data_IF_511199649974
#
_entry.id   IF_511199649974
#
_cell.length_a   1.000
_cell.length_b   1.000
_cell.length_c   1.000
_cell.angle_alpha   90.00
_cell.angle_beta   90.00
_cell.angle_gamma   90.00
#
_symmetry.space_group_name_H-M   'P 1'
#
loop_
_entity.id
_entity.type
_entity.pdbx_description
1 polymer ?
#
# COMPACT_ATOMS: atom_id res chain seq x y z
N UNK A 1 -5.92 38.86 -5.74
CA UNK A 1 -6.11 37.10 -5.70
C UNK A 1 -4.74 36.69 -4.52
N UNK A 2 -5.02 36.90 -3.18
CA UNK A 2 -4.22 36.07 -2.44
C UNK A 2 -3.34 35.18 -2.75
N UNK A 3 -2.19 35.27 -2.93
CA UNK A 3 -1.30 33.88 -2.92
C UNK A 3 -1.33 32.80 -2.71
N UNK A 4 -1.61 31.84 -2.56
CA UNK A 4 -1.56 29.91 -1.78
C UNK A 4 -0.73 30.05 -0.97
N UNK A 5 -0.32 30.16 -0.09
CA UNK A 5 0.67 30.07 0.74
C UNK A 5 0.76 28.09 0.72
N UNK A 6 1.94 27.26 0.16
CA UNK A 6 1.96 26.11 0.47
C UNK A 6 2.70 26.01 1.35
N UNK A 7 3.03 25.07 2.15
CA UNK A 7 4.00 24.48 3.37
C UNK A 7 5.68 24.78 3.06
N UNK A 8 6.22 24.98 3.43
CA UNK A 8 7.52 25.02 3.45
C UNK A 8 8.20 23.34 3.99
N UNK A 9 9.10 22.82 2.82
CA UNK A 9 9.98 21.49 3.52
C UNK A 9 10.53 22.12 4.38
N UNK A 10 10.85 21.50 5.95
CA UNK A 10 11.38 21.34 6.78
C UNK A 10 12.62 20.43 6.48
N UNK A 11 13.73 21.00 7.51
CA UNK A 11 14.52 19.51 7.61
C UNK A 11 14.68 19.08 9.08
N UNK A 12 14.00 19.68 9.59
CA UNK A 12 14.37 18.72 11.10
C UNK A 12 12.20 19.34 11.80
N UNK A 13 12.19 18.25 12.74
CA UNK A 13 10.61 18.95 13.76
C UNK A 13 10.85 19.84 14.14
N UNK A 14 11.92 20.37 14.92
CA UNK A 14 12.15 21.88 15.47
C UNK A 14 11.78 22.92 14.44
N UNK A 15 12.33 22.76 13.84
CA UNK A 15 12.68 24.26 12.42
C UNK A 15 10.80 23.62 11.64
N UNK A 16 10.02 22.64 12.01
CA UNK A 16 8.65 22.53 11.67
C UNK A 16 8.06 23.10 12.89
N UNK A 17 8.27 23.12 14.13
CA UNK A 17 7.70 23.33 15.20
C UNK A 17 7.58 25.04 15.51
N UNK A 18 8.79 25.37 15.55
CA UNK A 18 9.10 27.08 15.04
C UNK A 18 8.29 27.90 13.92
N UNK A 19 8.22 27.04 12.71
CA UNK A 19 7.45 27.61 11.95
C UNK A 19 6.41 28.28 12.45
N UNK A 20 5.52 26.87 12.87
CA UNK A 20 3.92 26.21 13.25
C UNK A 20 3.47 27.86 14.62
N UNK A 21 4.86 27.90 15.79
CA UNK A 21 4.41 28.61 16.73
C UNK A 21 4.52 30.27 16.07
N UNK A 22 5.28 30.55 14.45
CA UNK A 22 4.93 31.81 13.69
C UNK A 22 4.44 32.12 12.87
N UNK A 23 3.56 30.94 12.16
CA UNK A 23 2.66 31.20 10.86
C UNK A 23 1.24 30.34 11.48
N UNK A 24 -0.08 31.18 11.08
CA UNK A 24 -0.92 30.69 11.19
C UNK A 24 -1.42 29.46 9.72
N UNK A 25 -1.78 28.57 10.41
CA UNK A 25 -2.17 27.15 9.89
C UNK A 25 -3.72 27.36 8.99
N UNK A 26 -4.30 28.23 9.75
CA UNK A 26 -5.91 28.31 9.18
C UNK A 26 -5.86 28.48 7.47
N UNK A 27 -4.93 29.30 6.75
CA UNK A 27 -5.10 29.35 5.64
C UNK A 27 -4.41 28.09 4.66
N UNK A 28 -4.04 27.05 5.33
CA UNK A 28 -3.87 25.68 4.85
C UNK A 28 -4.79 24.62 5.34
N UNK A 29 -6.12 24.38 5.13
CA UNK A 29 -7.06 23.74 5.56
C UNK A 29 -7.27 23.33 4.13
N UNK A 30 -6.97 24.11 3.04
CA UNK A 30 -7.37 23.40 1.85
C UNK A 30 -6.08 22.92 0.98
N UNK A 31 -5.30 22.53 2.03
CA UNK A 31 -3.85 21.39 1.52
C UNK A 31 -4.22 20.35 1.19
N UNK A 32 -4.72 19.38 0.50
CA UNK A 32 -4.98 18.28 0.56
C UNK A 32 -3.67 17.47 0.49
N UNK A 33 -3.00 16.83 1.53
CA UNK A 33 -2.21 16.07 1.31
C UNK A 33 -2.73 14.14 1.03
N UNK A 34 -2.01 14.19 0.10
CA UNK A 34 -2.13 12.18 -0.33
C UNK A 34 -1.50 11.62 0.55
N UNK A 35 -2.02 11.00 1.87
CA UNK A 35 -0.86 9.86 1.97
C UNK A 35 -1.45 8.55 1.59
N UNK A 36 -0.67 8.29 0.71
CA UNK A 36 -0.86 6.59 -0.01
C UNK A 36 -0.62 5.62 0.94
N UNK A 37 -1.64 5.33 2.08
CA UNK A 37 -1.54 4.29 3.01
C UNK A 37 -1.67 2.87 1.93
N UNK A 38 -0.79 2.46 1.85
CA UNK A 38 -0.86 1.43 1.14
C UNK A 38 -1.40 0.25 1.90
N UNK A 39 -2.74 -0.01 2.06
CA UNK A 39 -3.62 -1.32 2.42
C UNK A 39 -2.85 -2.95 2.45
N UNK A 40 -2.71 -3.04 3.48
CA UNK A 40 -2.26 -4.65 3.10
C UNK A 40 -3.06 -5.44 2.20
N UNK A 41 -2.32 -6.32 1.54
CA UNK A 41 -3.40 -7.34 0.53
C UNK A 41 -3.79 -8.39 1.02
N UNK A 42 -5.42 -8.50 1.17
CA UNK A 42 -5.82 -9.99 1.70
C UNK A 42 -6.41 -10.67 0.78
N UNK A 43 -5.83 -12.12 0.98
CA UNK A 43 -6.40 -13.05 0.01
C UNK A 43 -7.32 -13.86 0.92
N UNK A 44 -8.39 -13.93 0.02
CA UNK A 44 -9.43 -14.74 0.03
C UNK A 44 -9.79 -16.21 -0.49
N UNK A 45 -10.24 -17.06 0.67
CA UNK A 45 -10.41 -18.35 0.29
C UNK A 45 -12.15 -18.65 0.09
N UNK A 46 -12.74 -18.92 -1.04
CA UNK A 46 -14.10 -19.06 -1.05
C UNK A 46 -14.53 -20.59 -1.22
N UNK A 47 -15.35 -20.65 -0.26
CA UNK A 47 -16.17 -22.14 -0.34
C UNK A 47 -16.39 -22.57 -1.79
N UNK A 48 -17.60 -23.57 -1.82
CA UNK A 48 -18.20 -24.09 -2.99
C UNK A 48 -19.71 -23.18 -3.23
N UNK A 49 -19.88 -22.66 -2.49
CA UNK A 49 -21.18 -21.19 -1.81
C UNK A 49 -20.43 -19.93 -2.23
N UNK A 50 -19.48 -19.37 -2.57
CA UNK A 50 -18.45 -18.07 -2.70
C UNK A 50 -18.77 -17.65 -1.71
N UNK A 51 -19.08 -18.43 -0.38
CA UNK A 51 -18.85 -17.94 0.90
C UNK A 51 -16.93 -17.71 1.33
N UNK A 52 -16.90 -16.46 1.93
CA UNK A 52 -15.35 -16.57 2.48
C UNK A 52 -15.13 -17.42 3.44
N UNK A 53 -14.50 -18.69 3.00
CA UNK A 53 -13.80 -19.94 4.35
C UNK A 53 -12.89 -18.72 4.90
N UNK A 54 -12.02 -18.42 4.47
CA UNK A 54 -10.77 -18.21 5.35
C UNK A 54 -9.94 -16.68 4.57
N UNK A 55 -9.33 -15.51 5.58
CA UNK A 55 -8.62 -14.46 4.76
C UNK A 55 -7.54 -14.70 5.51
N UNK A 56 -6.67 -14.39 4.21
CA UNK A 56 -4.87 -14.94 4.84
C UNK A 56 -4.59 -12.85 4.62
N UNK A 57 -4.50 -12.17 5.62
CA UNK A 57 -3.64 -10.72 5.84
C UNK A 57 -2.20 -11.05 5.62
N UNK A 58 -1.67 -10.57 4.19
CA UNK A 58 -0.29 -10.06 4.15
C UNK A 58 0.20 -9.21 4.83
N UNK A 59 1.55 -8.95 5.23
CA UNK A 59 1.95 -8.04 5.94
C UNK A 59 2.55 -6.64 4.95
N UNK A 60 1.31 -5.14 5.74
CA UNK A 60 1.75 -4.22 4.80
C UNK A 60 3.51 -4.32 3.86
N UNK A 61 4.59 -4.52 4.49
CA UNK A 61 5.84 -4.21 3.79
C UNK A 61 5.93 -5.39 2.81
N UNK A 62 5.37 -6.72 3.00
CA UNK A 62 5.44 -7.59 1.41
C UNK A 62 4.73 -7.44 0.91
N UNK A 63 3.11 -7.10 1.20
CA UNK A 63 2.00 -6.34 0.72
C UNK A 63 2.95 -5.27 -0.26
N UNK A 64 4.05 -4.69 -0.32
CA UNK A 64 4.32 -2.96 -1.06
C UNK A 64 5.34 -4.04 -1.99
N UNK A 65 6.15 -5.12 -1.37
CA UNK A 65 6.87 -4.95 -2.23
C UNK A 65 6.15 -6.28 -3.52
N UNK A 66 5.20 -7.22 -2.99
CA UNK A 66 4.34 -8.00 -4.28
C UNK A 66 3.78 -6.89 -5.07
N UNK A 67 3.54 -5.72 -5.04
CA UNK A 67 2.73 -4.96 -5.27
C UNK A 67 3.93 -4.26 -6.87
N UNK A 68 5.20 -3.96 -6.02
CA UNK A 68 6.58 -3.22 -7.11
C UNK A 68 6.61 -4.82 -8.04
N UNK A 69 6.51 -5.83 -8.05
CA UNK A 69 7.09 -6.64 -8.73
C UNK A 69 6.03 -7.32 -9.44
N UNK A 70 4.66 -6.79 -9.04
CA UNK A 70 3.30 -7.26 -10.01
C UNK A 70 3.52 -5.94 -11.31
N UNK A 71 3.53 -5.12 -10.85
CA UNK A 71 3.94 -3.71 -11.83
C UNK A 71 5.34 -3.79 -12.40
N UNK A 72 6.58 -4.31 -12.30
CA UNK A 72 7.52 -4.51 -12.90
C UNK A 72 7.24 -6.01 -13.89
N UNK A 73 6.19 -6.67 -13.49
CA UNK A 73 6.13 -7.58 -15.08
C UNK A 73 5.22 -7.14 -15.58
N UNK A 74 4.16 -5.88 -15.70
CA UNK A 74 3.25 -5.71 -16.34
C UNK A 74 2.23 -6.44 -15.89
N UNK A 75 1.82 -6.83 -14.63
CA UNK A 75 1.16 -7.80 -14.18
C UNK A 75 0.13 -6.69 -13.09
N UNK A 76 -1.35 -7.48 -13.11
CA UNK A 76 -2.12 -7.02 -12.00
C UNK A 76 -1.58 -7.77 -10.62
N UNK A 77 -1.49 -7.49 -9.11
CA UNK A 77 -1.15 -8.17 -8.03
C UNK A 77 -1.85 -9.66 -8.29
N UNK A 78 -3.31 -9.43 -8.38
CA UNK A 78 -4.29 -10.57 -8.27
C UNK A 78 -3.47 -11.75 -9.30
N UNK A 79 -3.42 -11.31 -10.91
CA UNK A 79 -2.52 -12.42 -11.43
C UNK A 79 -1.23 -12.74 -11.38
N UNK A 80 0.10 -12.11 -10.56
CA UNK A 80 1.16 -12.28 -10.13
C UNK A 80 0.85 -13.43 -8.93
N UNK A 81 -0.12 -12.97 -7.79
CA UNK A 81 0.07 -14.17 -6.91
C UNK A 81 -0.87 -15.28 -7.12
N UNK A 82 -1.85 -15.50 -8.58
CA UNK A 82 -2.23 -16.13 -8.73
C UNK A 82 -1.18 -17.47 -9.40
N UNK A 83 -0.49 -16.81 -10.30
CA UNK A 83 0.80 -17.72 -10.69
C UNK A 83 1.66 -18.53 -10.04
N UNK A 84 2.33 -17.80 -9.08
CA UNK A 84 3.06 -18.24 -8.14
C UNK A 84 2.31 -18.97 -6.77
N UNK A 85 1.18 -19.34 -6.46
CA UNK A 85 0.32 -20.12 -5.94
C UNK A 85 -0.22 -21.38 -7.00
N UNK A 86 0.00 -21.24 -8.33
CA UNK A 86 -0.27 -22.48 -9.57
C UNK A 86 1.68 -22.91 -9.36
N UNK A 87 2.45 -22.33 -9.82
CA UNK A 87 3.75 -22.51 -9.34
C UNK A 87 4.27 -23.59 -8.33
N UNK A 88 3.67 -23.13 -7.42
CA UNK A 88 4.15 -23.71 -5.81
C UNK A 88 3.06 -25.15 -5.61
N UNK A 89 2.17 -24.86 -6.09
CA UNK A 89 1.16 -26.40 -6.24
C UNK A 89 1.93 -27.55 -7.15
N UNK A 90 2.30 -26.75 -8.66
CA UNK A 90 3.07 -27.86 -8.89
C UNK A 90 4.31 -28.70 -8.88
N UNK A 91 4.98 -27.79 -8.09
CA UNK A 91 6.68 -28.16 -7.33
C UNK A 91 6.05 -29.30 -6.18
N UNK A 92 4.79 -28.95 -5.23
CA UNK A 92 4.69 -29.83 -4.14
C UNK A 92 4.32 -31.31 -4.75
N UNK A 93 3.42 -30.93 -5.76
CA UNK A 93 3.17 -32.42 -6.53
C UNK A 93 4.31 -33.30 -7.03
N UNK A 94 5.14 -32.62 -8.11
CA UNK A 94 6.28 -33.04 -8.25
C UNK A 94 7.25 -33.33 -7.17
N UNK A 95 7.20 -33.11 -6.44
CA UNK A 95 8.04 -33.72 -4.80
C UNK A 95 7.30 -34.51 -4.25
N UNK A 96 6.58 -34.64 -4.68
CA UNK A 96 5.56 -35.90 -3.73
C UNK A 96 5.39 -37.27 -4.70
N UNK A 97 6.28 -37.51 -5.60
CA UNK A 97 6.28 -38.83 -6.38
C UNK A 97 7.78 -38.84 -6.39
#
# INVERSE_FOLDING_TARGET
MPKRKTLPQFNSYEQAAEWLDSHSTADLENTKFHFEVASPLVMQIFDSLSEIEEAIVVEKKLSQQIRQIAQQQGLTTQALVYKWFQEKVEESLQSSK
#
